data_IF_029909643786
#
_entry.id   IF_029909643786
#
_cell.length_a   1.000
_cell.length_b   1.000
_cell.length_c   1.000
_cell.angle_alpha   90.00
_cell.angle_beta   90.00
_cell.angle_gamma   90.00
#
_symmetry.space_group_name_H-M   'P 1'
#
loop_
_entity.id
_entity.type
_entity.pdbx_description
1 polymer ?
#
# COMPACT_ATOMS: atom_id res chain seq x y z
N UNK A 1 0.14 26.77 20.29
CA UNK A 1 -1.15 25.92 20.07
C UNK A 1 0.14 24.79 19.32
N UNK A 2 -0.37 23.69 19.66
CA UNK A 2 0.68 22.47 19.07
C UNK A 2 -0.30 22.45 17.84
N UNK A 3 0.64 22.47 16.61
CA UNK A 3 0.28 22.38 15.14
C UNK A 3 -0.33 21.41 14.84
N UNK A 4 -1.47 20.94 14.40
CA UNK A 4 -2.52 19.45 14.27
C UNK A 4 -1.36 18.93 13.27
N UNK A 5 -0.92 17.86 12.91
CA UNK A 5 0.10 17.01 11.90
C UNK A 5 -0.84 16.56 10.96
N UNK A 6 -2.05 16.13 11.24
CA UNK A 6 -3.36 16.17 10.38
C UNK A 6 -3.39 16.98 9.79
N UNK A 7 -3.62 18.22 9.84
CA UNK A 7 -3.61 19.58 9.05
C UNK A 7 -2.68 19.86 7.90
N UNK A 8 -1.62 19.64 8.23
CA UNK A 8 0.09 19.48 7.55
C UNK A 8 -0.05 18.49 6.77
N UNK A 9 -0.61 17.33 7.05
CA UNK A 9 -0.52 15.75 5.97
C UNK A 9 -1.68 16.58 5.17
N UNK A 10 -2.75 16.77 5.31
CA UNK A 10 -3.73 16.88 4.33
C UNK A 10 -4.00 18.59 3.17
N UNK A 11 -2.95 19.29 3.85
CA UNK A 11 -2.51 20.12 3.18
C UNK A 11 -1.25 20.03 2.15
N UNK A 12 -0.60 19.30 2.45
CA UNK A 12 0.58 18.82 1.43
C UNK A 12 0.27 18.07 0.76
N UNK A 13 -0.46 17.14 1.10
CA UNK A 13 -1.25 16.39 -0.12
C UNK A 13 -2.08 17.03 -1.20
N UNK A 14 -3.17 18.13 -0.89
CA UNK A 14 -3.73 19.18 -1.51
C UNK A 14 -2.93 20.27 -2.30
N UNK A 15 -1.52 20.12 -2.28
CA UNK A 15 -0.87 20.83 -3.19
C UNK A 15 -0.31 19.65 -3.79
N UNK A 16 0.01 18.80 -3.40
CA UNK A 16 0.47 17.66 -4.41
C UNK A 16 0.04 17.52 -5.69
N UNK A 17 -1.79 17.14 -4.55
CA UNK A 17 -2.87 16.91 -5.95
C UNK A 17 -3.41 17.83 -6.88
N UNK A 18 -2.60 19.30 -6.69
CA UNK A 18 -2.93 19.93 -8.23
C UNK A 18 -1.71 19.63 -9.22
N UNK A 19 -0.88 19.69 -8.43
CA UNK A 19 0.67 19.17 -9.59
C UNK A 19 0.40 17.76 -10.10
N UNK A 20 -0.02 17.04 -9.90
CA UNK A 20 -0.49 15.89 -10.48
C UNK A 20 -1.66 15.63 -11.39
N UNK A 21 -2.83 16.44 -11.03
CA UNK A 21 -3.57 16.64 -11.99
C UNK A 21 -2.72 17.79 -13.45
N UNK A 22 -2.24 18.34 -12.88
CA UNK A 22 -1.39 18.91 -14.15
C UNK A 22 -0.90 17.73 -15.14
N UNK A 23 -0.05 17.12 -14.48
CA UNK A 23 0.60 16.49 -15.38
C UNK A 23 0.77 15.27 -15.85
N UNK A 24 -0.61 14.58 -15.23
CA UNK A 24 -1.59 12.72 -15.33
C UNK A 24 -3.57 13.68 -15.43
N UNK A 25 -3.37 14.07 -15.97
CA UNK A 25 -4.86 14.29 -16.24
C UNK A 25 -5.81 13.17 -15.79
N UNK A 26 -6.94 12.94 -15.38
CA UNK A 26 -7.77 11.98 -15.09
C UNK A 26 -7.97 11.09 -16.48
N UNK A 27 -8.01 11.71 -17.95
CA UNK A 27 -8.43 11.23 -18.90
C UNK A 27 -7.17 9.95 -19.37
N UNK A 28 -5.87 10.76 -19.20
CA UNK A 28 -4.66 10.10 -19.61
C UNK A 28 -4.36 8.94 -18.67
N UNK A 29 -5.24 8.84 -16.96
CA UNK A 29 -5.22 7.26 -16.75
C UNK A 29 -6.03 6.62 -16.94
N UNK A 30 -7.34 6.73 -17.58
CA UNK A 30 -8.40 5.69 -18.21
C UNK A 30 -8.07 5.41 -19.64
N UNK A 31 -7.29 5.87 -19.93
CA UNK A 31 -6.37 5.54 -21.41
C UNK A 31 -5.58 4.20 -20.90
N UNK A 32 -4.86 3.88 -20.03
CA UNK A 32 -3.60 2.91 -19.87
C UNK A 32 -4.41 2.26 -18.54
N UNK A 33 -5.54 1.41 -19.12
CA UNK A 33 -6.13 0.60 -17.76
C UNK A 33 -4.79 -0.73 -17.66
N UNK A 34 -4.08 -0.62 -16.38
CA UNK A 34 -3.34 -2.22 -15.93
C UNK A 34 -3.50 -3.14 -16.18
N UNK A 35 -3.86 -3.83 -17.64
CA UNK A 35 -4.51 -4.90 -18.02
C UNK A 35 -3.17 -5.92 -17.56
N UNK A 36 -2.26 -5.95 -17.04
CA UNK A 36 -1.05 -6.64 -16.61
C UNK A 36 -0.98 -7.00 -14.98
N UNK A 37 -1.63 -6.36 -13.97
CA UNK A 37 -1.59 -6.38 -12.63
C UNK A 37 -2.70 -7.37 -12.31
N UNK A 38 -2.18 -8.45 -11.74
CA UNK A 38 -3.15 -9.53 -10.48
C UNK A 38 -4.04 -8.53 -9.87
N UNK A 39 -4.95 -8.32 -9.73
CA UNK A 39 -5.72 -8.07 -8.31
C UNK A 39 -6.29 -8.59 -7.31
N UNK A 40 -6.09 -8.89 -5.77
CA UNK A 40 -6.76 -9.58 -4.83
C UNK A 40 -7.69 -9.21 -4.53
N UNK A 41 -8.97 -9.48 -4.25
CA UNK A 41 -10.28 -8.80 -3.51
C UNK A 41 -9.87 -8.44 -2.12
N UNK A 42 -10.05 -7.21 -1.94
CA UNK A 42 -9.44 -7.15 -0.40
C UNK A 42 -10.76 -7.10 0.38
N UNK A 43 -11.76 -7.09 0.41
CA UNK A 43 -13.53 -7.08 0.95
C UNK A 43 -13.24 -8.83 1.48
N UNK A 44 -13.13 -9.52 -0.35
CA UNK A 44 -13.64 -11.39 -0.20
C UNK A 44 -12.65 -11.62 0.53
N UNK A 45 -11.34 -11.46 0.91
CA UNK A 45 -10.56 -12.36 1.89
C UNK A 45 -10.60 -12.39 3.33
N UNK A 46 -11.46 -10.55 3.51
CA UNK A 46 -11.61 -10.68 4.76
C UNK A 46 -13.17 -11.39 5.05
N UNK A 47 -14.38 -11.38 4.31
CA UNK A 47 -15.31 -12.17 3.96
C UNK A 47 -15.17 -13.52 4.15
N UNK A 48 -14.09 -13.87 3.64
CA UNK A 48 -13.88 -15.59 3.36
C UNK A 48 -13.45 -15.84 5.15
N UNK A 49 -12.56 -15.13 5.88
CA UNK A 49 -12.23 -15.27 7.21
C UNK A 49 -13.35 -15.20 7.98
N UNK A 50 -14.07 -14.79 8.18
CA UNK A 50 -15.39 -14.08 8.51
C UNK A 50 -16.57 -15.48 8.69
N UNK A 51 -16.83 -15.85 7.38
CA UNK A 51 -17.63 -17.18 7.21
C UNK A 51 -17.08 -18.45 8.33
N UNK A 52 -15.59 -18.32 7.82
CA UNK A 52 -15.03 -18.99 8.74
C UNK A 52 -14.71 -19.32 10.16
N UNK A 53 -15.23 -18.08 10.85
CA UNK A 53 -14.89 -17.72 11.99
C UNK A 53 -13.61 -17.59 12.08
N UNK A 54 -12.74 -17.38 11.28
CA UNK A 54 -11.38 -17.14 11.68
C UNK A 54 -10.90 -15.02 12.19
N UNK A 55 -9.70 -14.72 12.90
CA UNK A 55 -9.38 -13.62 12.47
C UNK A 55 -8.79 -13.28 11.40
N UNK A 56 -9.17 -12.11 10.93
CA UNK A 56 -8.56 -11.70 9.65
C UNK A 56 -7.33 -10.35 10.15
N UNK A 57 -6.30 -10.33 9.31
CA UNK A 57 -5.01 -9.42 9.99
C UNK A 57 -5.04 -8.30 8.63
N UNK A 58 -5.06 -7.63 9.19
CA UNK A 58 -4.25 -6.51 8.02
C UNK A 58 -3.44 -6.12 8.77
N UNK A 59 -2.17 -6.30 7.35
CA UNK A 59 -0.49 -6.26 8.34
C UNK A 59 0.12 -4.77 7.71
N UNK A 60 0.56 -3.58 8.23
CA UNK A 60 0.76 -2.59 7.77
C UNK A 60 2.33 -2.76 7.50
N UNK A 61 2.89 -1.83 6.20
CA UNK A 61 4.25 -2.05 5.98
C UNK A 61 4.23 -0.50 6.05
N UNK A 62 5.03 0.06 7.01
CA UNK A 62 5.51 1.40 7.27
C UNK A 62 6.74 2.01 7.53
N UNK A 63 7.47 2.52 6.94
CA UNK A 63 8.99 3.26 6.76
C UNK A 63 9.18 4.01 7.52
N UNK A 64 8.60 5.04 7.73
CA UNK A 64 8.84 6.05 9.08
C UNK A 64 6.88 6.78 9.63
N UNK A 65 6.94 7.60 10.30
CA UNK A 65 6.19 8.85 10.69
C UNK A 65 6.66 9.62 11.67
N UNK A 66 5.28 10.73 11.83
CA UNK A 66 5.73 11.78 12.20
C UNK A 66 5.86 11.64 13.27
N UNK A 67 5.48 11.02 14.06
CA UNK A 67 5.64 10.48 15.56
C UNK A 67 7.09 9.60 15.75
N UNK A 68 7.51 8.94 14.98
CA UNK A 68 8.58 8.11 15.37
C UNK A 68 9.48 8.13 14.68
N UNK A 69 9.90 9.18 13.43
CA UNK A 69 10.49 8.97 12.64
C UNK A 69 11.09 8.32 11.41
N UNK A 70 11.99 7.56 11.28
CA UNK A 70 12.04 6.72 10.70
C UNK A 70 12.49 5.02 11.60
N UNK A 71 11.49 4.57 11.26
CA UNK A 71 11.50 3.10 11.58
C UNK A 71 11.99 1.96 11.47
N UNK A 72 12.41 2.07 10.02
CA UNK A 72 13.03 0.75 8.75
C UNK A 72 13.54 1.92 8.22
N UNK A 73 15.53 1.69 8.53
CA UNK A 73 16.72 2.08 7.46
C UNK A 73 16.64 1.38 6.39
N UNK A 74 16.37 0.10 6.35
CA UNK A 74 16.78 -0.95 4.91
C UNK A 74 15.46 -1.07 4.85
N UNK A 75 14.19 0.08 4.28
CA UNK A 75 13.30 -0.77 4.10
C UNK A 75 13.12 -1.15 3.07
N UNK A 76 12.43 -2.34 3.00
CA UNK A 76 12.36 -2.96 1.57
C UNK A 76 10.45 -3.83 1.94
N UNK A 77 9.67 -3.30 1.10
CA UNK A 77 7.98 -3.65 1.39
C UNK A 77 7.95 -4.76 0.27
N UNK A 78 8.51 -5.57 -0.58
CA UNK A 78 8.68 -6.90 -0.95
C UNK A 78 9.15 -8.00 0.09
N UNK A 79 10.29 -7.58 0.95
CA UNK A 79 10.57 -8.72 1.59
C UNK A 79 9.35 -8.55 2.97
N UNK A 80 8.96 -7.46 3.52
CA UNK A 80 8.06 -7.37 4.81
C UNK A 80 6.96 -7.94 4.05
N UNK A 81 6.30 -8.11 2.89
CA UNK A 81 5.68 -8.44 1.83
C UNK A 81 5.23 -9.89 2.58
N UNK A 82 6.63 -10.60 1.84
CA UNK A 82 6.66 -12.09 2.13
C UNK A 82 6.92 -12.51 3.12
N UNK A 83 7.29 -11.69 4.06
CA UNK A 83 7.35 -12.09 5.69
C UNK A 83 5.68 -11.94 6.10
N UNK A 84 4.99 -11.45 5.86
CA UNK A 84 3.57 -11.06 6.43
C UNK A 84 2.91 -12.03 5.96
N UNK A 85 3.07 -12.59 4.51
CA UNK A 85 2.46 -13.26 3.66
C UNK A 85 2.73 -14.97 4.44
N UNK A 86 3.97 -15.40 4.78
CA UNK A 86 4.05 -16.60 5.48
C UNK A 86 4.05 -16.45 6.66
N UNK A 87 3.31 -15.79 7.75
CA UNK A 87 3.02 -15.81 8.59
C UNK A 87 1.23 -15.54 8.60
N UNK A 88 0.36 -16.01 7.56
CA UNK A 88 -0.80 -15.58 6.96
C UNK A 88 -1.56 -14.64 7.25
N UNK A 89 -0.82 -13.36 7.43
CA UNK A 89 -1.58 -12.03 7.12
C UNK A 89 -2.77 -12.31 6.04
N UNK A 90 -3.85 -11.38 6.55
CA UNK A 90 -5.04 -11.76 5.23
C UNK A 90 -4.46 -10.88 4.10
N UNK A 91 -4.94 -9.51 4.71
CA UNK A 91 -4.08 -8.38 3.89
C UNK A 91 -2.83 -7.82 3.96
N UNK A 92 -2.53 -6.71 3.58
CA UNK A 92 -1.63 -5.97 3.20
C UNK A 92 -2.01 -4.82 3.38
N UNK A 93 -1.69 -3.69 4.25
CA UNK A 93 -1.54 -2.20 4.12
C UNK A 93 -0.40 -1.31 4.05
N UNK A 94 -0.21 -0.90 2.93
CA UNK A 94 0.96 -0.23 2.30
C UNK A 94 0.97 1.40 2.05
N UNK A 95 1.76 1.87 3.26
CA UNK A 95 2.54 3.43 3.18
C UNK A 95 2.51 3.78 1.47
N UNK A 96 1.88 4.87 1.52
CA UNK A 96 2.55 5.20 0.04
C UNK A 96 2.60 6.92 -0.25
N UNK A 97 2.16 7.77 1.16
CA UNK A 97 2.40 8.85 2.14
C UNK A 97 3.98 9.13 1.75
N UNK A 98 4.44 10.41 1.08
CA UNK A 98 5.30 10.38 0.26
C UNK A 98 6.71 11.41 1.78
N UNK A 99 5.85 12.32 2.18
CA UNK A 99 6.27 13.42 2.95
C UNK A 99 6.98 13.18 4.41
N UNK A 100 5.77 12.23 5.00
CA UNK A 100 5.55 12.26 6.69
C UNK A 100 5.97 10.90 6.68
N UNK A 101 5.49 9.70 5.63
CA UNK A 101 5.75 8.04 5.91
C UNK A 101 6.61 8.07 4.96
N UNK A 102 7.18 8.61 4.40
CA UNK A 102 8.34 8.30 3.46
C UNK A 102 8.07 6.92 2.64
N UNK A 103 6.88 6.73 2.43
CA UNK A 103 6.13 5.94 1.00
C UNK A 103 6.38 6.16 0.26
N UNK A 104 5.66 5.43 -0.78
CA UNK A 104 5.74 5.51 -2.49
C UNK A 104 4.49 4.20 -2.55
N UNK A 105 3.60 4.94 -3.74
CA UNK A 105 3.14 4.17 -5.00
C UNK A 105 4.16 2.88 -5.62
N UNK A 106 5.22 3.54 -6.21
CA UNK A 106 6.34 2.25 -6.27
C UNK A 106 6.36 0.93 -5.28
N UNK A 107 6.17 0.81 -4.05
CA UNK A 107 6.33 -0.23 -3.06
C UNK A 107 5.17 -1.24 -3.55
N UNK A 108 4.26 -0.27 -3.91
CA UNK A 108 2.68 -1.46 -4.24
C UNK A 108 3.27 -2.05 -5.66
N UNK A 109 3.79 -1.11 -6.80
CA UNK A 109 4.14 -2.16 -7.92
C UNK A 109 4.88 -3.06 -7.72
N UNK A 110 6.21 -2.78 -7.33
CA UNK A 110 7.73 -3.79 -6.58
C UNK A 110 7.00 -4.78 -5.83
N UNK A 111 6.05 -4.75 -4.94
CA UNK A 111 5.28 -6.04 -4.45
C UNK A 111 4.62 -6.70 -5.56
N UNK A 112 3.29 -6.05 -6.53
CA UNK A 112 2.60 -6.60 -7.37
C UNK A 112 3.66 -7.73 -8.45
N UNK A 113 4.77 -6.72 -8.84
CA UNK A 113 5.56 -7.30 -10.05
C UNK A 113 6.71 -8.87 -9.58
N UNK A 114 6.66 -8.80 -8.11
CA UNK A 114 6.64 -10.14 -7.69
C UNK A 114 5.81 -11.44 -7.27
N UNK A 115 4.72 -10.80 -7.63
CA UNK A 115 3.35 -11.53 -7.63
C UNK A 115 3.28 -12.80 -8.96
N UNK A 116 4.61 -12.93 -9.69
CA UNK A 116 4.31 -13.59 -10.75
C UNK A 116 3.55 -14.93 -10.52
N UNK A 117 2.15 -14.94 -11.07
CA UNK A 117 1.15 -16.29 -10.67
C UNK A 117 1.95 -17.66 -11.57
N UNK A 118 2.97 -17.91 -12.03
CA UNK A 118 3.12 -18.46 -13.07
C UNK A 118 4.63 -19.63 -12.16
N UNK A 119 4.53 -19.40 -10.54
CA UNK A 119 5.64 -19.91 -9.74
C UNK A 119 5.18 -20.20 -8.30
N UNK A 120 3.71 -20.42 -7.93
CA UNK A 120 2.86 -20.32 -6.84
C UNK A 120 4.19 -19.84 -5.39
N UNK A 121 5.33 -18.92 -5.75
CA UNK A 121 6.08 -17.92 -4.95
C UNK A 121 5.56 -16.62 -4.65
N UNK A 122 4.63 -16.35 -5.45
CA UNK A 122 4.24 -14.80 -6.03
C UNK A 122 3.26 -14.27 -4.58
N UNK A 123 3.51 -12.32 -4.32
CA UNK A 123 2.72 -12.34 -2.91
C UNK A 123 1.11 -12.15 -3.88
N UNK A 124 0.18 -13.17 -3.11
CA UNK A 124 -0.92 -12.76 -3.00
C UNK A 124 -2.26 -12.38 -2.36
N UNK A 125 -1.45 -11.77 -1.71
CA UNK A 125 -2.17 -10.86 -0.79
C UNK A 125 -2.69 -9.59 -1.37
N UNK A 126 -3.94 -9.23 -0.70
CA UNK A 126 -5.20 -8.04 -1.08
C UNK A 126 -4.26 -6.58 -0.50
N UNK A 127 -3.80 -5.54 -1.19
CA UNK A 127 -3.04 -4.39 -0.69
C UNK A 127 -4.23 -2.86 -1.02
N UNK A 128 -4.02 -2.93 0.81
CA UNK A 128 -4.69 -1.23 0.44
C UNK A 128 -3.66 -0.67 0.46
N UNK A 129 -4.11 0.65 -0.70
CA UNK A 129 -2.68 1.76 -0.95
C UNK A 129 -3.24 2.76 0.26
N UNK A 130 -2.70 2.86 0.84
CA UNK A 130 -2.77 3.90 2.17
C UNK A 130 -2.16 5.20 1.95
#
# INVERSE_FOLDING_TARGET
>A
MAENILQKIIDKKKSRLIDLKVKRPLDSLLEHPADTISYYNFKQAIEKNMSEGKISLIAESKKASPSAGVIIKDYNPVEIAKIYQSKKATCLSILTEEDFFLGSLSHIYKIKLNSNAMENTGITLPILCK
#
